data_IF_396504636247
#
_entry.id   IF_396504636247
#
_cell.length_a   1.000
_cell.length_b   1.000
_cell.length_c   1.000
_cell.angle_alpha   90.00
_cell.angle_beta   90.00
_cell.angle_gamma   90.00
#
_symmetry.space_group_name_H-M   'P 1'
#
loop_
_entity.id
_entity.type
_entity.pdbx_description
1 polymer ?
#
# COMPACT_ATOMS: atom_id res chain seq x y z
N UNK A 1 -3.42 14.98 9.56
CA UNK A 1 -3.86 13.95 8.42
C UNK A 1 -5.19 12.61 9.04
N UNK A 2 -6.05 12.62 8.89
CA UNK A 2 -7.04 11.43 9.53
C UNK A 2 -6.86 10.46 9.24
N UNK A 3 -5.63 10.01 8.34
CA UNK A 3 -4.64 8.86 8.42
C UNK A 3 -4.12 8.50 9.24
N UNK A 4 -3.56 9.38 9.95
CA UNK A 4 -2.73 9.50 11.38
C UNK A 4 -3.85 9.01 12.98
N UNK A 5 -5.13 9.11 12.23
CA UNK A 5 -6.59 8.75 13.24
C UNK A 5 -6.31 6.79 13.29
N UNK A 6 -6.09 6.28 12.22
CA UNK A 6 -6.13 4.57 12.21
C UNK A 6 -4.46 4.54 11.88
N UNK A 7 -3.82 4.79 11.73
CA UNK A 7 -2.09 4.29 11.62
C UNK A 7 -1.30 5.69 12.91
N UNK A 8 -0.97 5.45 13.61
CA UNK A 8 0.76 6.24 14.26
C UNK A 8 1.90 5.86 13.49
N UNK A 9 2.18 4.95 12.67
CA UNK A 9 3.35 4.19 12.13
C UNK A 9 3.18 4.71 10.68
N UNK A 10 2.29 5.04 10.21
CA UNK A 10 2.36 5.21 8.79
C UNK A 10 2.01 7.12 8.31
N UNK A 11 3.74 7.97 8.12
CA UNK A 11 3.92 9.40 7.53
C UNK A 11 4.74 9.18 7.03
N UNK A 12 4.59 11.12 6.65
CA UNK A 12 5.46 11.42 5.81
C UNK A 12 7.14 11.33 5.97
N UNK A 13 8.30 10.77 5.40
CA UNK A 13 9.79 11.14 5.61
C UNK A 13 10.40 11.08 4.32
N UNK A 14 11.74 11.21 4.56
CA UNK A 14 12.10 11.44 3.74
C UNK A 14 12.98 9.62 3.10
N UNK A 15 12.76 8.93 1.81
CA UNK A 15 13.79 8.21 1.18
C UNK A 15 14.92 8.74 0.71
N UNK A 16 16.15 8.14 1.34
CA UNK A 16 17.35 8.64 0.54
C UNK A 16 17.51 8.00 -0.61
N UNK A 17 16.09 6.47 -1.02
CA UNK A 17 17.11 5.55 -1.94
C UNK A 17 15.92 6.26 -2.44
N UNK A 18 14.80 6.69 -2.58
CA UNK A 18 13.53 7.20 -3.69
C UNK A 18 13.81 8.88 -3.86
N UNK A 19 14.91 9.22 -2.81
CA UNK A 19 14.97 10.83 -3.38
C UNK A 19 14.30 11.74 -3.39
N UNK A 20 12.81 11.10 -2.28
CA UNK A 20 11.80 12.18 -2.67
C UNK A 20 10.99 11.52 -1.40
N UNK A 21 10.04 12.73 -0.94
CA UNK A 21 9.47 12.79 0.82
C UNK A 21 7.69 12.19 -0.23
N UNK A 22 8.04 10.76 0.95
CA UNK A 22 6.18 10.12 0.80
C UNK A 22 5.71 9.34 1.70
N UNK A 23 4.32 9.26 2.65
CA UNK A 23 4.19 8.78 3.94
C UNK A 23 4.57 6.98 3.14
N UNK A 24 5.20 6.41 4.47
CA UNK A 24 6.02 5.35 4.59
C UNK A 24 5.21 4.73 5.64
N UNK A 25 5.32 3.44 5.93
CA UNK A 25 5.43 2.71 7.50
C UNK A 25 6.38 3.29 8.18
N UNK A 26 6.67 2.99 9.33
CA UNK A 26 7.67 3.48 9.67
C UNK A 26 7.71 1.82 11.42
N UNK A 27 9.11 1.51 11.49
CA UNK A 27 8.94 0.58 12.77
C UNK A 27 8.41 1.07 13.73
N UNK A 28 7.52 0.69 14.80
CA UNK A 28 7.18 0.43 16.21
C UNK A 28 8.40 0.93 17.37
N UNK A 29 9.14 -0.29 16.79
CA UNK A 29 10.41 0.05 17.95
C UNK A 29 11.44 0.94 17.59
N UNK A 30 12.18 1.33 16.56
CA UNK A 30 12.90 2.13 16.21
C UNK A 30 13.04 3.43 14.86
N UNK A 31 11.56 3.37 14.65
CA UNK A 31 11.23 4.43 13.85
C UNK A 31 11.79 4.42 12.64
N UNK A 32 12.61 3.26 12.28
CA UNK A 32 13.18 3.22 11.00
C UNK A 32 12.43 3.33 9.72
N UNK A 33 12.19 4.11 8.61
CA UNK A 33 11.41 4.28 7.75
C UNK A 33 11.48 2.79 6.69
N UNK A 34 9.96 2.35 6.44
CA UNK A 34 9.89 1.04 5.66
C UNK A 34 9.27 1.41 4.61
N UNK A 35 10.35 1.68 3.43
CA UNK A 35 10.06 1.98 2.01
C UNK A 35 8.73 1.32 1.45
N UNK A 36 8.81 1.37 -0.09
CA UNK A 36 8.08 1.16 -0.86
C UNK A 36 8.58 -0.60 -1.10
N UNK A 37 8.13 -1.35 -0.33
CA UNK A 37 8.58 -3.08 -0.94
C UNK A 37 7.32 -3.18 -1.76
N UNK A 38 7.93 -4.22 -2.37
CA UNK A 38 6.82 -4.59 -3.81
C UNK A 38 5.82 -6.17 -2.24
N UNK A 39 4.56 -5.38 -2.39
CA UNK A 39 3.71 -6.18 -1.30
C UNK A 39 4.00 -7.55 -2.01
N UNK A 40 4.48 -8.78 -0.83
CA UNK A 40 4.42 -9.79 -1.34
C UNK A 40 3.37 -10.48 -1.85
N UNK A 41 3.29 -11.31 -2.89
CA UNK A 41 2.66 -12.02 -3.17
C UNK A 41 2.09 -13.10 -2.18
N UNK A 42 1.59 -12.96 -1.39
CA UNK A 42 1.21 -14.09 -0.17
C UNK A 42 -0.04 -14.68 -0.34
N UNK A 43 -0.95 -15.30 -1.10
CA UNK A 43 -1.75 -15.76 -0.86
C UNK A 43 -2.64 -16.07 0.38
N UNK A 44 -4.24 -15.48 0.63
CA UNK A 44 -4.27 -15.29 2.12
C UNK A 44 -3.61 -14.48 3.18
N UNK A 45 -2.99 -13.36 2.72
CA UNK A 45 -1.90 -12.35 3.08
C UNK A 45 -2.88 -11.18 3.78
N UNK A 46 -2.93 -9.99 4.42
CA UNK A 46 -3.82 -9.30 4.70
C UNK A 46 -3.97 -8.09 3.29
N UNK A 47 -3.26 -7.90 2.25
CA UNK A 47 -2.81 -7.16 1.17
C UNK A 47 -3.49 -8.31 0.05
N UNK A 48 -4.00 -9.66 0.14
CA UNK A 48 -3.83 -10.63 -0.90
C UNK A 48 -4.96 -11.54 -0.12
N UNK A 49 -6.31 -11.34 -0.08
CA UNK A 49 -7.29 -12.32 0.53
C UNK A 49 -7.55 -13.22 -1.03
N UNK A 50 -7.93 -14.47 -0.63
CA UNK A 50 -8.31 -15.27 -1.79
C UNK A 50 -9.12 -15.95 -1.21
N UNK A 51 -9.57 -15.36 -0.30
CA UNK A 51 -11.30 -16.29 0.70
C UNK A 51 -12.71 -15.05 0.35
N UNK A 52 -13.49 -15.03 0.52
CA UNK A 52 -14.75 -13.83 0.87
C UNK A 52 -14.46 -13.62 2.30
N UNK A 53 -14.07 -14.47 3.57
CA UNK A 53 -14.08 -14.87 4.88
C UNK A 53 -12.73 -14.07 5.40
N UNK A 54 -11.86 -13.70 4.24
CA UNK A 54 -10.74 -13.15 4.25
C UNK A 54 -11.15 -11.38 4.33
N UNK A 55 -11.57 -11.59 3.21
CA UNK A 55 -12.12 -10.15 2.53
C UNK A 55 -12.67 -9.43 3.70
N UNK A 56 -13.79 -9.77 3.98
CA UNK A 56 -14.66 -9.19 5.13
C UNK A 56 -14.00 -8.83 6.68
N UNK A 57 -12.68 -9.49 6.86
CA UNK A 57 -12.37 -8.59 7.66
C UNK A 57 -11.32 -7.32 7.28
N UNK A 58 -11.52 -6.96 5.81
CA UNK A 58 -10.95 -5.53 5.74
C UNK A 58 -11.49 -4.24 6.19
N UNK A 59 -11.44 -3.35 7.06
CA UNK A 59 -12.50 -2.43 6.81
C UNK A 59 -11.74 -0.92 6.32
N UNK A 60 -12.87 -0.40 5.22
CA UNK A 60 -12.56 0.58 4.74
C UNK A 60 -13.36 2.02 5.81
N UNK A 61 -12.10 2.75 5.82
CA UNK A 61 -12.54 4.17 5.85
C UNK A 61 -12.16 5.12 5.45
N UNK A 62 -13.80 6.10 4.54
CA UNK A 62 -13.70 7.01 3.58
C UNK A 62 -12.51 8.30 4.57
N UNK A 63 -11.63 8.55 3.90
CA UNK A 63 -10.92 10.06 4.12
C UNK A 63 -11.40 11.19 3.33
N UNK A 64 -12.28 11.84 3.50
CA UNK A 64 -12.43 13.22 2.95
C UNK A 64 -11.55 14.66 2.98
N UNK A 65 -9.84 14.05 2.85
CA UNK A 65 -9.19 15.09 2.52
C UNK A 65 -8.84 14.56 0.99
N UNK A 66 -7.76 16.49 0.93
CA UNK A 66 -6.96 16.21 -0.58
C UNK A 66 -5.76 15.35 -0.27
N UNK A 67 -5.38 14.12 -1.31
CA UNK A 67 -4.52 13.64 -1.19
C UNK A 67 -3.75 13.79 -2.46
N UNK A 68 -2.12 13.56 -2.51
CA UNK A 68 -1.42 13.76 -3.81
C UNK A 68 -0.69 12.33 -4.07
N UNK A 69 -1.25 11.56 -4.93
CA UNK A 69 -0.42 10.03 -4.44
C UNK A 69 -0.34 9.79 -6.61
N UNK A 70 1.12 9.25 -6.30
CA UNK A 70 1.71 8.43 -7.52
C UNK A 70 1.82 6.87 -7.19
N UNK A 71 1.05 6.54 -8.42
CA UNK A 71 1.15 5.06 -8.27
C UNK A 71 1.11 4.69 -10.14
N UNK A 72 1.55 3.40 -10.26
CA UNK A 72 1.59 2.67 -11.33
C UNK A 72 1.22 1.42 -10.74
N UNK A 73 0.90 0.61 -12.27
CA UNK A 73 -0.17 -0.89 -12.24
C UNK A 73 0.90 -1.28 -13.54
N UNK A 74 0.80 -2.28 -13.53
CA UNK A 74 1.24 -3.52 -14.70
C UNK A 74 -0.02 -4.26 -14.76
N UNK A 75 -0.55 -4.66 -15.78
CA UNK A 75 -1.39 -5.88 -16.62
C UNK A 75 0.08 -7.07 -16.50
N UNK A 76 0.09 -8.19 -15.88
CA UNK A 76 0.38 -8.47 -16.28
C UNK A 76 -0.14 -9.73 -17.34
N UNK A 77 0.15 -10.02 -18.70
CA UNK A 77 -0.95 -10.65 -19.39
C UNK A 77 -1.25 -11.95 -18.62
N UNK A 78 -2.15 -12.60 -18.37
CA UNK A 78 -2.72 -13.55 -18.15
C UNK A 78 -2.36 -14.35 -19.26
N UNK A 79 -1.50 -15.90 -18.86
CA UNK A 79 -1.02 -16.56 -19.72
C UNK A 79 -1.85 -16.50 -21.13
N UNK A 80 -1.65 -15.85 -22.70
CA UNK A 80 -1.97 -16.23 -23.85
C UNK A 80 -3.45 -14.85 -24.06
N UNK A 81 -3.56 -13.66 -23.70
CA UNK A 81 -4.87 -13.17 -24.28
C UNK A 81 -4.44 -11.54 -24.97
N UNK A 82 -3.91 -11.71 -26.27
CA UNK A 82 -3.77 -10.82 -26.60
C UNK A 82 -5.05 -9.44 -26.69
N UNK A 83 -5.06 -8.12 -26.46
CA UNK A 83 -5.47 -7.08 -26.44
C UNK A 83 -4.85 -6.00 -27.04
N UNK A 84 -4.90 -5.67 -28.62
CA UNK A 84 -4.75 -5.64 -29.63
C UNK A 84 -5.49 -4.37 -28.79
N UNK A 85 -4.68 -2.83 -28.75
CA UNK A 85 -4.98 -1.01 -29.28
C UNK A 85 -4.53 -0.75 -30.31
#
# INVERSE_FOLDING_TARGET
SRINEYSKLYYPSHSKTAKMNYYANHCCHCNAMQGDFMMFNEPGGVFFPVTYEQAEKIRFHEVNETIFAKASYSLIPEAGGFIDL
#
